data_IF_921662266433
#
_entry.id   IF_921662266433
#
_cell.length_a   1.000
_cell.length_b   1.000
_cell.length_c   1.000
_cell.angle_alpha   90.00
_cell.angle_beta   90.00
_cell.angle_gamma   90.00
#
_symmetry.space_group_name_H-M   'P 1'
#
loop_
_entity.id
_entity.type
_entity.pdbx_description
1 polymer ?
#
# COMPACT_ATOMS: atom_id res chain seq x y z
N UNK A 1 28.63 -16.64 2.09
CA UNK A 1 27.73 -17.79 1.75
C UNK A 1 26.26 -16.65 2.18
N UNK A 2 25.43 -16.17 1.76
CA UNK A 2 24.23 -15.69 2.69
C UNK A 2 23.43 -17.07 2.16
N UNK A 3 23.34 -17.44 3.53
CA UNK A 3 21.66 -18.78 3.87
C UNK A 3 20.52 -17.65 3.32
N UNK A 4 20.22 -18.45 2.12
CA UNK A 4 19.34 -18.29 1.49
C UNK A 4 17.78 -18.71 2.56
N UNK A 5 17.05 -17.92 3.28
CA UNK A 5 16.29 -18.20 3.47
C UNK A 5 15.02 -18.69 3.22
N UNK A 6 14.93 -19.74 3.16
CA UNK A 6 13.90 -20.86 2.23
C UNK A 6 12.20 -20.45 3.22
N UNK A 7 11.53 -19.55 2.18
CA UNK A 7 10.41 -19.12 3.37
C UNK A 7 9.43 -20.44 2.84
N UNK A 8 9.26 -21.09 4.29
CA UNK A 8 8.41 -22.44 4.32
C UNK A 8 6.85 -21.58 4.54
N UNK A 9 6.02 -21.62 3.12
CA UNK A 9 4.40 -21.47 2.95
C UNK A 9 3.93 -22.49 4.08
N UNK A 10 2.88 -21.76 4.26
CA UNK A 10 1.56 -22.53 5.40
C UNK A 10 0.82 -23.08 4.59
N UNK A 11 0.57 -24.51 5.00
CA UNK A 11 -0.82 -25.05 4.36
C UNK A 11 -2.10 -24.43 3.89
N UNK A 12 -2.63 -23.39 4.75
CA UNK A 12 -3.04 -22.51 3.95
C UNK A 12 -3.28 -21.58 2.63
N UNK A 13 -1.71 -21.29 3.19
CA UNK A 13 -1.19 -20.48 1.65
C UNK A 13 -0.86 -21.29 0.44
N UNK A 14 -0.58 -22.90 0.50
CA UNK A 14 -0.10 -23.58 -0.49
C UNK A 14 -1.59 -23.61 -1.16
N UNK A 15 -3.29 -23.98 -0.39
CA UNK A 15 -3.97 -24.35 -0.14
C UNK A 15 -4.86 -23.13 -1.27
N UNK A 16 -4.31 -21.99 -0.56
CA UNK A 16 -4.56 -20.61 -1.97
C UNK A 16 -4.28 -20.41 -3.09
N UNK A 17 -2.63 -20.86 -3.33
CA UNK A 17 -2.16 -20.92 -4.18
C UNK A 17 -2.65 -22.24 -5.10
N UNK A 18 -2.91 -23.58 -4.87
CA UNK A 18 -4.01 -24.16 -5.34
C UNK A 18 -5.18 -23.92 -6.26
N UNK A 19 -5.63 -23.29 -5.67
CA UNK A 19 -7.42 -22.75 -5.94
C UNK A 19 -7.14 -22.03 -6.99
N UNK A 20 -5.72 -20.71 -7.29
CA UNK A 20 -5.47 -19.71 -7.79
C UNK A 20 -4.21 -19.45 -8.80
N UNK A 21 -4.10 -20.70 -9.73
CA UNK A 21 -2.69 -20.71 -10.31
C UNK A 21 -2.64 -19.37 -11.12
N UNK A 22 -1.33 -19.52 -11.34
CA UNK A 22 -0.76 -18.03 -11.88
C UNK A 22 -1.22 -18.32 -13.91
N UNK A 23 -1.60 -19.78 -13.92
CA UNK A 23 -1.86 -20.13 -15.27
C UNK A 23 -0.91 -19.94 -16.48
N UNK A 24 -1.43 -19.52 -17.27
CA UNK A 24 0.05 -18.62 -18.67
C UNK A 24 0.36 -17.37 -18.16
N UNK A 25 -0.17 -16.78 -17.26
CA UNK A 25 -0.40 -15.02 -17.41
C UNK A 25 1.24 -14.95 -16.89
N UNK A 26 2.05 -15.50 -16.96
CA UNK A 26 3.39 -15.14 -16.37
C UNK A 26 4.54 -16.01 -17.72
N UNK A 27 3.77 -16.31 -18.33
CA UNK A 27 4.73 -17.33 -19.92
C UNK A 27 4.93 -15.92 -20.82
N UNK A 28 4.48 -14.67 -20.64
CA UNK A 28 4.92 -13.33 -21.69
C UNK A 28 6.54 -12.99 -20.86
N UNK A 29 6.20 -13.08 -19.16
CA UNK A 29 7.79 -12.37 -18.67
C UNK A 29 8.73 -13.72 -18.74
N UNK A 30 8.51 -14.92 -18.81
CA UNK A 30 9.30 -15.90 -18.81
C UNK A 30 9.77 -15.61 -20.61
N UNK A 31 9.03 -15.76 -21.96
CA UNK A 31 9.64 -15.48 -22.58
C UNK A 31 11.05 -13.91 -22.78
N UNK A 32 10.03 -12.85 -22.51
CA UNK A 32 10.90 -12.05 -22.50
C UNK A 32 12.26 -12.05 -21.89
N UNK A 33 12.05 -12.39 -20.55
CA UNK A 33 13.17 -12.21 -19.71
C UNK A 33 14.16 -13.08 -20.13
N UNK A 34 13.88 -14.81 -20.94
CA UNK A 34 14.63 -15.51 -21.47
C UNK A 34 15.48 -15.29 -22.54
N UNK A 35 14.57 -14.02 -23.33
CA UNK A 35 15.59 -13.61 -24.41
C UNK A 35 16.45 -12.64 -23.47
N UNK A 36 16.08 -11.37 -23.28
CA UNK A 36 17.27 -10.96 -22.15
C UNK A 36 18.57 -11.69 -22.02
N UNK A 37 18.06 -12.73 -21.52
CA UNK A 37 19.04 -13.62 -20.50
C UNK A 37 20.26 -14.42 -21.86
N UNK A 38 19.72 -14.39 -22.43
CA UNK A 38 20.42 -15.04 -24.11
C UNK A 38 21.99 -13.72 -24.62
N UNK A 39 21.50 -12.45 -24.10
CA UNK A 39 22.58 -11.30 -23.69
C UNK A 39 22.77 -11.09 -22.25
N UNK A 40 22.98 -11.71 -22.06
CA UNK A 40 23.41 -11.34 -19.94
C UNK A 40 24.39 -12.42 -19.66
N UNK A 41 25.51 -11.72 -19.36
CA UNK A 41 26.77 -12.07 -18.44
C UNK A 41 26.15 -12.12 -16.94
N UNK A 42 25.91 -13.30 -16.40
CA UNK A 42 25.72 -13.71 -14.91
C UNK A 42 26.17 -12.58 -14.17
N UNK A 43 26.66 -11.34 -13.75
CA UNK A 43 26.65 -10.34 -13.12
C UNK A 43 25.59 -9.36 -13.38
N UNK A 44 24.39 -9.10 -14.57
CA UNK A 44 23.89 -7.85 -14.84
C UNK A 44 22.62 -7.99 -13.99
N UNK A 45 22.62 -6.70 -13.52
CA UNK A 45 21.33 -6.00 -12.92
C UNK A 45 20.03 -6.27 -13.68
N UNK A 46 18.95 -7.04 -12.88
CA UNK A 46 17.58 -7.10 -14.10
C UNK A 46 17.64 -5.41 -14.40
N UNK A 47 16.92 -5.76 -15.73
CA UNK A 47 16.25 -4.44 -15.76
C UNK A 47 14.61 -4.16 -15.40
N UNK A 48 14.82 -2.91 -15.06
CA UNK A 48 13.39 -2.11 -14.07
C UNK A 48 12.33 -2.63 -15.01
N UNK A 49 12.23 -2.43 -15.92
CA UNK A 49 10.78 -2.73 -16.83
C UNK A 49 10.40 -4.08 -16.63
N UNK A 50 11.34 -5.32 -16.27
CA UNK A 50 11.16 -6.56 -16.40
C UNK A 50 10.60 -6.66 -15.07
N UNK A 51 10.84 -5.91 -14.25
CA UNK A 51 10.79 -6.37 -12.50
C UNK A 51 9.41 -5.59 -12.80
N UNK A 52 9.06 -4.32 -12.62
CA UNK A 52 7.85 -3.83 -12.68
C UNK A 52 6.62 -4.47 -13.52
N UNK A 53 7.20 -5.01 -14.53
CA UNK A 53 5.88 -5.70 -15.54
C UNK A 53 5.57 -6.72 -14.30
N UNK A 54 6.54 -7.53 -14.15
CA UNK A 54 6.28 -8.54 -13.55
C UNK A 54 5.64 -8.37 -11.77
N UNK A 55 6.04 -7.90 -11.05
CA UNK A 55 5.27 -7.24 -10.51
C UNK A 55 4.30 -6.79 -10.34
N UNK A 56 3.93 -6.14 -11.67
CA UNK A 56 2.56 -5.63 -11.97
C UNK A 56 1.73 -7.23 -11.90
N UNK A 57 2.21 -8.24 -12.90
CA UNK A 57 1.36 -9.68 -13.18
C UNK A 57 0.76 -10.06 -11.95
N UNK A 58 2.00 -9.85 -10.69
CA UNK A 58 2.23 -10.58 -9.84
C UNK A 58 0.84 -10.18 -8.88
N UNK A 59 0.66 -8.53 -8.59
CA UNK A 59 -0.12 -8.03 -8.50
C UNK A 59 -1.74 -7.89 -8.68
N UNK A 60 -1.71 -8.02 -9.98
CA UNK A 60 -2.78 -8.60 -10.84
C UNK A 60 -3.55 -10.10 -10.30
N UNK A 61 -2.86 -10.88 -10.44
CA UNK A 61 -3.26 -12.14 -9.67
C UNK A 61 -4.01 -12.52 -8.50
N UNK A 62 -5.12 -13.30 -9.01
CA UNK A 62 -6.28 -13.24 -7.60
C UNK A 62 -5.47 -14.29 -5.97
N UNK A 63 -4.56 -14.70 -6.17
CA UNK A 63 -3.57 -15.11 -5.33
C UNK A 63 -3.17 -13.99 -4.43
N UNK A 64 -2.54 -13.27 -4.57
CA UNK A 64 -2.04 -12.04 -3.89
C UNK A 64 -3.02 -11.14 -3.41
N UNK A 65 -4.25 -10.99 -3.21
CA UNK A 65 -5.46 -10.36 -2.59
C UNK A 65 -5.83 -11.27 -1.58
N UNK A 66 -6.10 -12.66 -1.74
CA UNK A 66 -6.35 -13.40 -1.01
C UNK A 66 -4.97 -14.35 0.45
N UNK A 67 -3.65 -14.08 0.03
CA UNK A 67 -2.80 -14.73 0.86
C UNK A 67 -2.30 -13.09 1.60
N UNK A 68 -2.92 -13.78 2.94
CA UNK A 68 -2.34 -12.84 4.10
C UNK A 68 -0.30 -12.87 3.35
N UNK A 69 -0.15 -11.20 4.35
CA UNK A 69 1.30 -10.54 4.08
C UNK A 69 1.75 -10.85 5.66
N UNK A 70 3.60 -11.39 5.58
CA UNK A 70 4.45 -11.80 6.58
C UNK A 70 4.20 -10.94 7.59
N UNK A 71 3.79 -9.42 7.62
CA UNK A 71 4.02 -8.43 8.57
C UNK A 71 2.18 -8.36 9.00
N UNK A 72 1.63 -9.12 8.55
CA UNK A 72 0.32 -9.63 9.23
C UNK A 72 -0.61 -8.24 8.84
N UNK A 73 0.10 -7.05 8.16
CA UNK A 73 -0.92 -6.26 7.83
C UNK A 73 -1.28 -6.20 6.03
N UNK A 74 -2.20 -6.69 6.00
CA UNK A 74 -3.44 -7.09 4.54
C UNK A 74 -3.18 -8.16 3.83
N UNK A 75 -2.94 -8.10 2.65
CA UNK A 75 -2.80 -9.03 1.75
C UNK A 75 -1.66 -8.53 0.69
N UNK A 76 -0.79 -9.73 0.38
CA UNK A 76 0.50 -9.71 -0.27
C UNK A 76 0.14 -8.74 -1.63
N UNK A 77 -0.81 -8.23 -1.84
CA UNK A 77 -0.65 -7.36 -3.24
C UNK A 77 -0.66 -5.39 -2.61
N UNK A 78 -0.95 -5.30 -1.42
CA UNK A 78 -0.69 -4.47 -1.20
C UNK A 78 1.36 -3.95 -0.66
N UNK A 79 1.77 -4.72 -0.65
CA UNK A 79 3.47 -4.88 -0.45
C UNK A 79 3.86 -4.87 -1.71
N UNK A 80 3.36 -5.86 -2.62
CA UNK A 80 3.80 -5.96 -3.89
C UNK A 80 3.65 -4.38 -4.76
N UNK A 81 2.38 -3.95 -4.43
CA UNK A 81 2.21 -2.57 -4.73
C UNK A 81 3.24 -1.12 -4.12
N UNK A 82 3.15 -1.48 -3.00
CA UNK A 82 4.27 -0.42 -2.04
C UNK A 82 5.78 -0.70 -2.48
N UNK A 83 6.24 -1.92 -2.95
CA UNK A 83 7.34 -2.22 -3.53
C UNK A 83 7.75 -1.88 -5.10
N UNK A 84 6.27 -1.73 -5.43
CA UNK A 84 6.33 -1.41 -7.15
C UNK A 84 6.74 0.68 -7.39
N UNK A 85 5.77 0.85 -6.20
CA UNK A 85 6.26 2.57 -6.01
C UNK A 85 7.87 2.81 -5.67
N UNK A 86 8.46 1.98 -4.95
CA UNK A 86 9.75 1.92 -4.60
C UNK A 86 10.97 2.01 -5.61
N UNK A 87 10.29 1.44 -6.64
CA UNK A 87 11.66 0.66 -7.58
C UNK A 87 11.36 2.38 -8.58
N UNK A 88 10.23 2.97 -8.51
CA UNK A 88 9.65 3.69 -9.30
C UNK A 88 10.39 5.19 -8.44
N UNK A 89 11.05 5.21 -6.95
CA UNK A 89 11.61 6.28 -6.79
C UNK A 89 13.46 5.66 -6.56
N UNK A 90 13.67 4.72 -7.04
CA UNK A 90 14.85 4.36 -7.18
C UNK A 90 15.35 4.08 -5.71
N UNK A 91 14.28 3.98 -4.79
CA UNK A 91 14.58 3.27 -3.31
C UNK A 91 15.29 1.72 -2.77
N UNK A 92 15.31 0.88 -4.22
CA UNK A 92 15.17 -0.12 -4.00
C UNK A 92 16.13 -1.14 -5.00
N UNK A 93 17.33 -1.86 -4.74
CA UNK A 93 18.21 -1.84 -5.47
C UNK A 93 17.69 -3.50 -6.12
N UNK A 94 17.80 -3.32 -7.50
CA UNK A 94 17.31 -3.89 -8.48
C UNK A 94 17.79 -6.08 -8.65
N UNK A 95 18.80 -6.25 -7.90
CA UNK A 95 19.51 -7.20 -7.72
C UNK A 95 18.72 -8.10 -6.07
N UNK A 96 17.93 -7.52 -5.76
CA UNK A 96 17.46 -8.23 -4.99
C UNK A 96 16.18 -9.08 -5.47
N UNK A 97 15.56 -8.50 -6.53
CA UNK A 97 14.74 -9.47 -7.43
C UNK A 97 15.17 -10.82 -8.09
N UNK A 98 16.41 -10.55 -7.91
CA UNK A 98 17.35 -11.77 -8.69
C UNK A 98 16.55 -13.18 -8.34
N UNK A 99 16.66 -13.63 -7.30
CA UNK A 99 16.09 -14.83 -7.10
C UNK A 99 14.63 -15.10 -7.43
N UNK A 100 13.44 -14.24 -7.51
CA UNK A 100 12.49 -14.01 -7.81
C UNK A 100 12.38 -14.46 -9.71
N UNK A 101 13.57 -13.67 -9.99
CA UNK A 101 13.23 -14.01 -11.67
C UNK A 101 13.94 -15.32 -12.09
N UNK A 102 14.97 -15.87 -11.07
CA UNK A 102 15.56 -17.23 -11.61
C UNK A 102 14.81 -18.08 -11.39
N UNK A 103 13.12 -17.95 -10.18
CA UNK A 103 12.11 -19.09 -10.31
C UNK A 103 11.52 -18.87 -11.35
N UNK A 104 11.10 -17.86 -11.85
CA UNK A 104 10.19 -17.13 -13.50
C UNK A 104 11.00 -17.75 -14.25
N UNK A 105 12.44 -17.84 -14.85
CA UNK A 105 13.00 -18.53 -15.56
C UNK A 105 13.32 -19.92 -15.76
N UNK A 106 13.14 -20.52 -14.66
CA UNK A 106 13.11 -22.18 -14.32
C UNK A 106 12.23 -22.68 -14.98
N UNK A 107 10.71 -21.72 -14.45
CA UNK A 107 9.38 -22.52 -14.55
C UNK A 107 9.21 -23.16 -13.25
N UNK A 108 9.17 -22.66 -12.58
CA UNK A 108 9.09 -23.16 -11.19
C UNK A 108 7.61 -23.10 -10.60
N UNK A 109 7.10 -23.95 -9.82
CA UNK A 109 5.43 -23.98 -9.62
C UNK A 109 5.47 -22.81 -9.10
N UNK A 110 4.03 -22.56 -8.38
CA UNK A 110 3.88 -21.07 -8.38
C UNK A 110 3.93 -21.31 -6.84
N UNK A 111 3.41 -22.54 -5.86
CA UNK A 111 4.29 -22.14 -3.96
C UNK A 111 5.70 -21.95 -4.36
N UNK A 112 6.77 -21.87 -5.32
CA UNK A 112 8.31 -21.58 -5.34
C UNK A 112 8.31 -20.30 -5.78
N UNK A 113 7.21 -19.81 -6.94
CA UNK A 113 7.43 -18.70 -7.07
C UNK A 113 6.93 -17.45 -5.80
N UNK A 114 5.73 -18.17 -5.64
CA UNK A 114 4.96 -17.17 -4.04
C UNK A 114 5.71 -17.38 -2.85
N UNK A 115 6.83 -18.52 -2.50
CA UNK A 115 7.95 -18.38 -1.37
C UNK A 115 8.72 -17.17 -1.72
N UNK A 116 9.50 -17.19 -3.02
CA UNK A 116 10.82 -16.67 -3.50
C UNK A 116 10.00 -14.93 -3.27
N UNK A 117 8.84 -14.90 -3.12
CA UNK A 117 8.13 -13.59 -3.19
C UNK A 117 7.96 -13.24 -1.86
N UNK A 118 7.48 -14.02 -1.11
CA UNK A 118 7.60 -14.06 0.93
C UNK A 118 8.73 -13.78 1.26
N UNK A 119 9.92 -14.56 0.69
CA UNK A 119 11.27 -14.27 1.52
C UNK A 119 11.68 -12.41 0.80
N UNK A 120 11.05 -12.06 -0.92
CA UNK A 120 11.84 -10.93 -1.10
C UNK A 120 11.01 -9.62 0.01
N UNK A 121 9.50 -10.19 0.39
CA UNK A 121 8.90 -8.78 1.14
C UNK A 121 9.63 -9.20 2.68
N UNK A 122 10.14 -10.38 3.51
CA UNK A 122 10.82 -10.57 4.44
C UNK A 122 12.31 -9.18 4.12
N UNK A 123 12.84 -9.89 3.33
CA UNK A 123 14.01 -8.88 3.09
C UNK A 123 14.00 -7.87 2.68
N UNK A 124 12.52 -6.81 2.01
CA UNK A 124 12.92 -5.53 1.95
C UNK A 124 11.94 -4.86 3.47
N UNK A 125 11.75 -5.49 4.48
CA UNK A 125 11.46 -5.19 5.40
C UNK A 125 10.13 -4.75 5.86
N UNK A 126 9.62 -4.40 6.97
CA UNK A 126 8.03 -3.81 7.20
C UNK A 126 7.99 -2.58 6.26
N UNK A 127 7.14 -2.82 5.41
CA UNK A 127 6.19 -1.80 4.37
C UNK A 127 6.01 -0.77 5.43
N UNK A 128 6.77 0.76 5.28
CA UNK A 128 5.86 1.68 5.94
C UNK A 128 4.74 1.73 5.27
N UNK A 129 3.59 1.60 6.38
CA UNK A 129 2.05 1.70 5.61
C UNK A 129 2.08 3.40 4.96
N UNK A 130 1.53 2.89 3.84
CA UNK A 130 1.45 4.08 3.19
C UNK A 130 1.04 5.54 3.76
N UNK A 131 2.07 6.11 4.12
CA UNK A 131 1.87 7.32 4.94
C UNK A 131 0.77 7.84 5.22
N UNK A 132 -0.21 7.42 6.06
CA UNK A 132 -1.53 8.06 6.32
C UNK A 132 -1.45 9.48 5.56
N UNK A 133 -2.07 10.08 4.48
CA UNK A 133 -1.41 11.41 4.11
C UNK A 133 -2.45 12.46 4.84
N UNK A 134 -3.25 11.81 6.44
CA UNK A 134 -3.32 12.55 7.32
C UNK A 134 -1.84 13.03 8.08
N UNK A 135 -1.61 13.97 7.61
CA UNK A 135 -0.32 14.60 8.47
C UNK A 135 -0.61 14.50 9.67
N UNK A 136 -0.18 14.51 10.84
CA UNK A 136 -1.07 14.59 11.95
C UNK A 136 -1.14 15.93 12.22
N UNK A 137 -2.17 16.40 12.22
CA UNK A 137 -2.88 17.68 12.12
C UNK A 137 -3.00 17.90 13.96
N UNK A 138 -2.84 16.53 14.45
CA UNK A 138 -2.67 16.67 16.00
C UNK A 138 -1.40 17.09 16.33
N UNK A 139 -0.73 18.47 16.48
CA UNK A 139 -0.54 19.15 16.80
C UNK A 139 -1.38 20.13 18.29
N UNK A 140 -2.90 19.22 17.79
CA UNK A 140 -3.80 20.21 18.87
C UNK A 140 -3.67 19.66 20.33
N UNK A 141 -3.29 20.47 20.91
CA UNK A 141 -3.15 19.97 22.55
C UNK A 141 -4.24 19.34 23.20
N UNK A 142 -4.51 18.03 23.85
CA UNK A 142 -5.62 17.36 24.10
C UNK A 142 -6.90 18.56 24.65
N UNK A 143 -8.24 18.63 23.73
CA UNK A 143 -9.34 19.25 24.15
C UNK A 143 -10.10 18.12 24.71
N UNK A 144 -9.93 18.33 26.51
CA UNK A 144 -11.06 17.78 27.20
C UNK A 144 -12.52 17.72 26.47
N UNK A 145 -12.98 17.07 25.91
CA UNK A 145 -14.72 16.97 25.56
C UNK A 145 -15.46 16.78 26.96
N UNK A 146 -15.30 17.92 27.77
CA UNK A 146 -16.13 18.27 28.67
C UNK A 146 -16.87 19.91 28.25
N UNK A 147 -17.89 19.65 28.64
CA UNK A 147 -19.32 20.42 27.99
C UNK A 147 -19.37 21.57 29.20
N UNK A 148 -18.16 22.03 29.76
CA UNK A 148 -18.45 23.15 30.90
C UNK A 148 -17.75 24.30 30.04
N UNK A 149 -16.78 24.64 29.09
CA UNK A 149 -16.62 25.88 28.77
C UNK A 149 -16.99 26.73 28.23
N UNK A 150 -18.07 26.90 27.93
CA UNK A 150 -19.13 27.93 27.37
C UNK A 150 -20.39 28.45 28.05
N UNK A 151 -19.89 28.00 29.36
CA UNK A 151 -20.81 28.62 30.40
C UNK A 151 -20.25 30.26 30.98
N UNK A 152 -18.93 30.05 30.69
CA UNK A 152 -18.38 31.47 30.82
C UNK A 152 -17.96 32.27 29.64
N UNK A 153 -18.33 33.41 29.76
CA UNK A 153 -18.32 34.12 28.26
C UNK A 153 -17.12 34.49 28.02
N UNK A 154 -15.98 34.93 28.92
CA UNK A 154 -14.42 35.23 28.54
C UNK A 154 -14.46 34.01 28.05
N UNK A 155 -14.43 32.73 28.00
CA UNK A 155 -14.06 31.13 27.50
C UNK A 155 -14.10 31.35 25.78
N UNK A 156 -15.62 31.42 25.86
CA UNK A 156 -16.14 31.69 24.63
C UNK A 156 -15.42 32.60 23.84
N UNK A 157 -15.32 33.65 23.74
CA UNK A 157 -14.73 34.55 23.04
C UNK A 157 -13.23 33.84 22.30
N UNK A 158 -12.49 33.77 23.32
CA UNK A 158 -11.20 33.07 23.10
C UNK A 158 -11.14 31.83 22.22
N UNK A 159 -12.22 30.99 22.83
CA UNK A 159 -12.22 29.57 21.86
C UNK A 159 -12.65 29.61 20.57
N UNK A 160 -14.10 30.58 20.49
CA UNK A 160 -14.42 31.09 18.74
C UNK A 160 -13.25 32.21 18.36
N UNK A 161 -12.67 32.80 18.89
CA UNK A 161 -11.39 33.51 17.92
C UNK A 161 -10.31 32.35 17.42
N UNK A 162 -9.78 31.51 18.10
CA UNK A 162 -8.91 30.21 17.83
C UNK A 162 -9.91 29.38 16.60
N UNK A 163 -10.81 28.75 17.01
CA UNK A 163 -11.64 28.01 15.81
C UNK A 163 -11.97 28.61 14.82
N UNK A 164 -12.05 29.59 14.73
CA UNK A 164 -12.68 30.50 13.65
C UNK A 164 -10.96 30.84 12.89
N UNK A 165 -9.91 31.25 13.29
CA UNK A 165 -8.76 31.39 12.63
C UNK A 165 -8.16 29.87 12.36
N UNK A 166 -8.56 28.88 12.73
CA UNK A 166 -8.10 27.69 11.95
C UNK A 166 -9.33 27.23 10.77
N UNK A 167 -10.26 27.17 11.00
CA UNK A 167 -11.36 27.08 9.87
C UNK A 167 -12.01 28.16 8.77
N UNK A 168 -11.47 29.24 9.05
CA UNK A 168 -11.72 30.59 8.12
C UNK A 168 -10.97 30.39 6.65
N UNK A 169 -10.18 29.56 6.18
CA UNK A 169 -9.15 29.06 5.04
C UNK A 169 -10.40 28.18 4.73
N UNK A 170 -11.11 27.00 5.23
CA UNK A 170 -11.50 26.47 4.40
C UNK A 170 -13.06 26.14 4.55
N UNK A 171 -13.97 27.24 5.04
CA UNK A 171 -15.15 27.55 5.15
C UNK A 171 -15.91 28.83 4.26
N UNK A 172 -16.45 28.58 3.23
CA UNK A 172 -17.10 29.45 2.21
C UNK A 172 -18.59 30.23 3.58
N UNK A 173 -18.20 31.70 3.26
CA UNK A 173 -18.57 32.42 4.37
C UNK A 173 -19.89 33.10 3.05
N UNK A 174 -20.95 33.14 4.15
CA UNK A 174 -22.20 34.13 3.35
C UNK A 174 -22.31 33.58 1.97
N UNK A 175 -22.56 32.03 2.12
CA UNK A 175 -23.46 31.54 1.47
C UNK A 175 -24.67 31.47 0.81
N UNK A 176 -24.95 32.24 -0.18
CA UNK A 176 -26.22 32.56 -0.52
C UNK A 176 -27.52 31.50 -0.63
N UNK A 177 -28.20 32.20 -0.17
CA UNK A 177 -29.61 30.89 0.05
C UNK A 177 -29.65 29.46 1.18
N UNK A 178 -27.85 29.77 2.21
CA UNK A 178 -27.45 28.45 2.86
C UNK A 178 -28.39 28.60 3.68
N UNK A 179 -28.76 29.71 4.60
CA UNK A 179 -29.67 29.81 5.65
C UNK A 179 -31.34 29.80 5.20
N UNK A 180 -31.74 30.21 4.23
CA UNK A 180 -33.06 29.85 3.47
C UNK A 180 -33.39 28.68 3.74
N UNK A 181 -32.64 27.95 3.20
CA UNK A 181 -32.38 26.43 2.56
C UNK A 181 -32.60 25.63 3.38
N UNK A 182 -31.63 25.53 4.69
CA UNK A 182 -31.35 24.74 5.66
C UNK A 182 -32.11 24.56 7.43
N UNK A 183 -32.59 26.21 7.22
CA UNK A 183 -32.79 26.67 8.57
C UNK A 183 -34.02 27.66 8.16
N UNK A 184 -34.81 27.42 7.67
CA UNK A 184 -36.39 27.73 7.54
C UNK A 184 -37.45 27.25 8.46
N UNK A 185 -36.95 28.23 9.52
CA UNK A 185 -37.95 28.31 10.70
C UNK A 185 -39.57 27.94 10.69
N UNK A 186 -40.22 28.23 9.46
CA UNK A 186 -41.25 28.19 8.91
C UNK A 186 -41.51 26.68 8.62
N UNK A 187 -40.60 25.84 8.30
CA UNK A 187 -40.67 23.95 8.38
C UNK A 187 -40.67 23.51 9.54
N UNK A 188 -40.22 23.70 10.48
CA UNK A 188 -39.25 23.24 11.85
C UNK A 188 -40.48 22.75 12.73
N UNK A 189 -41.79 23.22 12.61
CA UNK A 189 -43.14 22.97 13.53
C UNK A 189 -44.09 21.58 12.13
N UNK A 190 -43.67 21.29 11.79
CA UNK A 190 -44.97 20.02 10.90
C UNK A 190 -44.46 18.89 11.30
#
# INVERSE_FOLDING_TARGET
MADQADYALTEQQIRIISERPFKNSLDYFYARIKLSERDFHQSATPRQEDVEGLLGALVASSAAYNLPSPDGNGNAAFNLLSILQRIRESTIELDRFRPLICCIINKSPDHTIWAAVFSLLDTLGPFPMPYSSIIPTFKGTPVKSSSSRLADSETREIVERELFEEIRTCTFRNVGGFCDRFFDSKNWGK
#
